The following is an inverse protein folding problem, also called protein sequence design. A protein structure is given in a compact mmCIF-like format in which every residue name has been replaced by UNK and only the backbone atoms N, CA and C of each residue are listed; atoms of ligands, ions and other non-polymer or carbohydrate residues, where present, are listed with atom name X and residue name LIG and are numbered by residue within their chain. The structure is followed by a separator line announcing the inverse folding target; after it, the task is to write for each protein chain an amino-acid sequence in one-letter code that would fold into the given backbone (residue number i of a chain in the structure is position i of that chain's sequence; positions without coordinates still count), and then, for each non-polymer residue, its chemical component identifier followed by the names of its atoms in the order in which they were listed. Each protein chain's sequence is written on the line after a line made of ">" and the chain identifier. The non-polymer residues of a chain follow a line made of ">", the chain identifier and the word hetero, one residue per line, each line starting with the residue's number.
data_IF_422911070999
#
_entry.id   IF_422911070999
#
_cell.length_a   1.000
_cell.length_b   1.000
_cell.length_c   1.000
_cell.angle_alpha   90.00
_cell.angle_beta   90.00
_cell.angle_gamma   90.00
#
_symmetry.space_group_name_H-M   'P 1'
#
loop_
_entity.id
_entity.type
_entity.pdbx_description
1 polymer ?
#
# COMPACT_ATOMS: atom_id res chain seq x y z
N UNK A 1 -7.45 20.60 8.74
CA UNK A 1 -5.98 19.48 8.49
C UNK A 1 -5.85 19.15 7.23
N UNK A 2 -4.85 20.49 6.38
CA UNK A 2 -4.56 20.16 5.22
C UNK A 2 -3.34 19.09 4.72
N UNK A 3 -3.99 17.95 4.33
CA UNK A 3 -3.23 16.99 3.86
C UNK A 3 -2.49 17.75 2.98
N UNK A 4 -0.85 17.70 3.10
CA UNK A 4 0.29 18.38 2.18
C UNK A 4 -0.33 17.84 0.53
N UNK A 5 -1.20 19.42 -0.40
CA UNK A 5 -1.22 18.72 -1.53
C UNK A 5 0.29 18.52 -2.76
N UNK A 6 0.64 16.93 -2.21
CA UNK A 6 1.43 16.53 -2.91
C UNK A 6 0.80 15.56 -4.06
N UNK A 7 0.29 15.59 -4.95
CA UNK A 7 0.32 14.99 -6.05
C UNK A 7 1.04 13.82 -6.72
N UNK A 8 1.39 12.45 -6.76
CA UNK A 8 1.92 11.42 -6.93
C UNK A 8 3.00 12.30 -8.11
N UNK A 9 4.31 12.05 -8.04
CA UNK A 9 4.90 12.25 -9.16
C UNK A 9 4.76 11.38 -10.68
N UNK A 10 4.58 9.92 -10.43
CA UNK A 10 3.72 9.31 -11.33
C UNK A 10 2.41 9.13 -11.72
N UNK A 11 1.88 9.12 -12.76
CA UNK A 11 0.31 8.84 -12.94
C UNK A 11 -0.05 7.41 -12.32
N UNK A 12 -1.15 7.41 -12.24
CA UNK A 12 -2.03 6.06 -12.16
C UNK A 12 -1.35 4.90 -12.93
N UNK A 13 -0.86 5.22 -14.03
CA UNK A 13 -0.48 3.68 -15.10
C UNK A 13 0.54 3.92 -15.00
N UNK A 14 1.43 4.62 -14.85
CA UNK A 14 2.74 4.52 -14.57
C UNK A 14 3.09 3.55 -13.50
N UNK A 15 2.38 4.26 -12.59
CA UNK A 15 2.63 3.34 -10.82
C UNK A 15 1.75 2.37 -10.97
N UNK A 16 0.99 1.54 -11.78
CA UNK A 16 0.61 0.54 -11.97
C UNK A 16 1.31 -0.30 -12.88
N UNK A 17 2.00 -0.08 -13.84
CA UNK A 17 3.25 -0.53 -14.46
C UNK A 17 4.46 -0.91 -13.71
N UNK A 18 4.86 -0.03 -12.80
CA UNK A 18 5.86 -0.16 -11.75
C UNK A 18 5.27 -1.84 -10.65
N UNK A 19 4.54 -1.22 -10.47
CA UNK A 19 4.00 -2.27 -9.63
C UNK A 19 3.79 -3.99 -9.83
N UNK A 20 3.22 -4.04 -11.11
CA UNK A 20 3.00 -5.16 -12.20
C UNK A 20 4.32 -5.79 -12.30
N UNK A 21 5.67 -5.27 -12.82
CA UNK A 21 6.73 -5.21 -12.98
C UNK A 21 7.33 -6.37 -11.53
N UNK A 22 7.49 -6.52 -10.29
CA UNK A 22 7.98 -7.05 -9.00
C UNK A 22 7.13 -8.41 -9.41
N UNK A 23 8.27 -8.98 -8.89
CA UNK A 23 8.11 -10.64 -8.86
C UNK A 23 7.48 -11.18 -7.87
N UNK A 24 6.64 -10.72 -6.97
CA UNK A 24 5.91 -11.00 -6.46
C UNK A 24 4.33 -10.58 -6.87
N UNK A 25 3.97 -9.59 -7.74
CA UNK A 25 2.52 -9.44 -8.10
C UNK A 25 2.46 -9.98 -9.27
N UNK A 26 1.30 -10.79 -8.66
CA UNK A 26 0.89 -11.15 -10.22
C UNK A 26 -0.58 -10.52 -11.20
N UNK A 27 -1.46 -9.34 -10.44
CA UNK A 27 -2.35 -8.94 -10.51
C UNK A 27 -2.26 -7.52 -10.31
N UNK A 28 -2.42 -6.61 -10.78
CA UNK A 28 -2.41 -5.14 -10.44
C UNK A 28 -3.20 -4.65 -11.14
N UNK A 29 -4.71 -3.52 -9.85
CA UNK A 29 -6.46 -2.90 -10.35
C UNK A 29 -5.74 -1.99 -9.61
N UNK A 30 -6.68 -0.58 -10.40
CA UNK A 30 -7.11 0.68 -9.71
C UNK A 30 -7.42 0.69 -8.70
N UNK A 31 -7.54 1.25 -7.36
CA UNK A 31 -8.07 1.12 -6.26
C UNK A 31 -8.74 2.68 -6.19
N UNK A 32 -9.85 2.60 -6.52
CA UNK A 32 -10.70 4.42 -6.61
C UNK A 32 -11.13 4.64 -5.42
N UNK A 33 -11.42 3.88 -4.59
CA UNK A 33 -11.37 4.50 -3.43
C UNK A 33 -11.42 3.23 -2.08
N UNK A 34 -11.02 3.82 -0.84
CA UNK A 34 -10.96 2.76 0.36
C UNK A 34 -12.48 1.83 0.63
N UNK A 35 -13.47 2.52 0.69
CA UNK A 35 -14.18 2.56 0.91
C UNK A 35 -15.17 1.28 0.28
N UNK A 36 -14.64 0.72 -1.18
CA UNK A 36 -15.04 -0.18 -2.34
C UNK A 36 -14.37 -1.68 -1.97
N UNK A 37 -13.41 -1.64 -0.56
CA UNK A 37 -12.64 -2.97 -0.54
C UNK A 37 -13.61 -4.41 -0.36
N UNK A 38 -14.41 -4.24 0.19
CA UNK A 38 -15.70 -5.38 0.41
C UNK A 38 -15.81 -5.76 -1.02
N UNK A 39 -16.15 -4.73 -2.25
CA UNK A 39 -16.77 -5.41 -3.85
C UNK A 39 -15.33 -5.82 -4.13
N UNK A 40 -14.27 -5.02 -4.13
CA UNK A 40 -12.93 -5.87 -4.60
C UNK A 40 -12.86 -7.23 -4.10
N UNK A 41 -12.63 -7.58 -2.72
CA UNK A 41 -12.14 -8.65 -2.18
C UNK A 41 -13.73 -9.86 -2.93
N UNK A 42 -14.81 -9.30 -2.96
CA UNK A 42 -15.81 -10.43 -3.35
C UNK A 42 -15.88 -10.19 -5.18
N UNK A 43 -15.41 -9.09 -5.61
CA UNK A 43 -15.29 -9.56 -7.20
C UNK A 43 -13.80 -10.54 -7.51
N UNK A 44 -12.93 -10.22 -6.57
CA UNK A 44 -11.68 -10.92 -6.79
C UNK A 44 -11.40 -12.45 -6.05
N UNK A 45 -12.28 -12.44 -5.35
CA UNK A 45 -12.44 -13.89 -4.27
C UNK A 45 -11.33 -14.13 -3.63
N UNK A 46 -10.82 -12.82 -3.04
CA UNK A 46 -9.55 -12.63 -2.11
C UNK A 46 -9.81 -13.24 -0.89
N UNK A 47 -8.86 -14.50 -0.85
CA UNK A 47 -8.83 -15.36 0.59
C UNK A 47 -8.62 -14.32 1.69
N UNK A 48 -7.50 -13.23 1.67
CA UNK A 48 -6.94 -12.50 2.71
C UNK A 48 -6.52 -11.36 2.14
N UNK A 49 -7.10 -10.24 2.88
CA UNK A 49 -6.73 -8.84 3.23
C UNK A 49 -5.22 -8.40 4.02
N UNK A 50 -4.18 -7.91 3.38
CA UNK A 50 -2.70 -8.00 4.02
C UNK A 50 -2.98 -6.36 4.01
N UNK A 51 -2.32 -5.60 4.92
CA UNK A 51 -2.40 -4.46 5.60
C UNK A 51 -1.58 -3.95 5.91
N UNK A 52 -0.63 -2.70 6.20
CA UNK A 52 0.36 -2.36 7.47
C UNK A 52 -0.19 -1.98 8.76
N UNK A 53 0.38 -2.39 9.74
CA UNK A 53 -0.45 -1.87 11.22
C UNK A 53 -0.82 -0.39 11.57
N UNK A 54 -0.46 0.24 10.46
CA UNK A 54 -1.06 1.66 10.25
C UNK A 54 -2.43 2.11 10.66
N UNK A 55 -3.08 0.81 9.97
CA UNK A 55 -4.51 0.64 9.83
C UNK A 55 -5.20 -0.20 10.45
N UNK A 56 -4.49 -0.91 11.19
CA UNK A 56 -5.03 -1.66 12.34
C UNK A 56 -6.58 -0.90 13.21
N UNK A 57 -7.10 -2.56 12.85
CA UNK A 57 -8.77 -1.79 13.35
C UNK A 57 -9.69 -1.26 12.23
N UNK A 58 -8.72 -0.46 10.97
CA UNK A 58 -9.64 0.12 10.55
C UNK A 58 -10.39 -0.91 9.29
N UNK A 59 -10.29 -1.85 9.10
CA UNK A 59 -10.46 -2.75 7.79
C UNK A 59 -11.07 -3.96 8.67
N UNK A 60 -11.17 -4.19 9.90
CA UNK A 60 -11.95 -5.63 10.67
C UNK A 60 -13.19 -5.81 10.47
N UNK A 61 -14.31 -4.72 9.94
CA UNK A 61 -15.50 -5.23 9.19
C UNK A 61 -15.19 -5.90 8.02
N UNK A 62 -13.87 -6.22 7.00
CA UNK A 62 -14.08 -6.98 6.28
C UNK A 62 -13.39 -8.15 6.79
N UNK A 63 -13.43 -8.31 8.00
CA UNK A 63 -13.42 -10.43 8.64
C UNK A 63 -14.30 -10.87 8.25
N UNK A 64 -15.70 -9.96 7.95
CA UNK A 64 -17.07 -10.98 7.98
C UNK A 64 -16.80 -11.57 6.35
N UNK A 65 -15.74 -11.23 5.53
CA UNK A 65 -15.21 -11.52 3.60
C UNK A 65 -14.27 -12.68 3.75
N UNK A 66 -13.31 -12.21 4.05
CA UNK A 66 -12.02 -12.76 4.48
C UNK A 66 -10.96 -12.51 5.40
N UNK A 67 -10.00 -13.72 5.68
CA UNK A 67 -9.14 -13.47 6.36
C UNK A 67 -7.93 -11.70 6.49
N UNK A 68 -8.46 -11.45 7.54
CA UNK A 68 -7.42 -9.89 7.72
C UNK A 68 -6.50 -9.66 8.44
N UNK A 69 -5.44 -9.59 8.19
CA UNK A 69 -3.85 -9.35 8.93
C UNK A 69 -2.92 -7.91 8.71
N UNK A 70 -2.52 -7.22 9.69
CA UNK A 70 -1.89 -6.39 9.67
C UNK A 70 -0.55 -6.81 9.80
N UNK A 71 0.41 -6.29 9.23
CA UNK A 71 2.25 -6.68 9.17
C UNK A 71 2.36 -5.32 9.61
N UNK A 72 3.66 -5.48 10.73
CA UNK A 72 4.37 -4.64 11.48
C UNK A 72 5.38 -3.40 10.27
N UNK A 73 5.25 -2.48 10.07
CA UNK A 73 6.42 -1.39 9.40
C UNK A 73 7.83 -2.15 9.55
N UNK A 74 8.40 -2.21 8.08
CA UNK A 74 9.70 -2.64 8.13
C UNK A 74 10.49 -2.12 9.16
N UNK A 75 10.69 -2.10 10.23
CA UNK A 75 12.05 -1.79 11.07
C UNK A 75 13.32 -0.65 10.39
N UNK A 76 13.50 0.17 10.33
CA UNK A 76 14.66 0.64 10.11
C UNK A 76 14.77 1.05 8.23
N UNK A 77 13.41 1.27 7.69
CA UNK A 77 13.37 1.94 6.45
C UNK A 77 12.32 2.83 6.63
N UNK A 78 13.33 3.60 7.63
CA UNK A 78 12.72 5.42 7.29
C UNK A 78 13.38 6.50 6.30
N UNK A 79 12.43 7.01 5.66
CA UNK A 79 13.01 8.17 4.81
C UNK A 79 13.58 8.73 5.44
N UNK A 80 14.10 8.98 6.34
CA UNK A 80 15.02 9.90 6.95
C UNK A 80 16.46 9.20 7.07
N UNK A 81 16.53 8.00 6.84
CA UNK A 81 18.06 6.98 6.84
C UNK A 81 18.15 6.86 5.70
N UNK A 82 17.57 6.87 4.92
CA UNK A 82 17.57 6.99 3.33
C UNK A 82 18.31 8.23 2.95
N UNK A 83 17.65 9.60 3.62
CA UNK A 83 17.96 10.66 3.39
C UNK A 83 19.56 11.10 3.78
N UNK A 84 20.03 10.48 4.91
CA UNK A 84 21.12 10.57 5.61
C UNK A 84 22.17 10.26 4.56
N UNK A 85 22.08 9.19 4.40
CA UNK A 85 22.59 8.19 3.67
C UNK A 85 23.01 8.71 2.11
N UNK A 86 22.52 8.88 1.22
CA UNK A 86 22.60 10.06 0.23
C UNK A 86 23.18 11.25 0.37
N UNK A 87 23.02 12.02 1.60
CA UNK A 87 24.11 13.00 1.99
C UNK A 87 25.17 12.78 2.61
N UNK A 88 25.57 11.73 3.07
CA UNK A 88 27.22 11.27 3.03
C UNK A 88 27.86 10.64 1.53
N UNK A 89 27.08 9.93 1.47
CA UNK A 89 27.94 9.65 -0.33
C UNK A 89 28.07 10.60 -1.34
N UNK A 90 27.73 11.83 -1.19
CA UNK A 90 27.99 12.96 -2.10
C UNK A 90 29.24 13.78 -1.72
N UNK A 91 30.49 13.35 -1.20
CA UNK A 91 31.73 13.85 -0.56
C UNK A 91 32.86 13.14 -1.04
#
# INVERSE_FOLDING_TARGET
>A
MSKKQRYPIYNDEDRMHIISSLSCVDYVFLEESLENKKEYIQKYKADMLIMGDDWLDRFDDMKAFCQVKYLPRTPSVSTTEIIEIVKHTVR
#
